data_IF_973756517135
#
_entry.id   IF_973756517135
#
_cell.length_a   1.000
_cell.length_b   1.000
_cell.length_c   1.000
_cell.angle_alpha   90.00
_cell.angle_beta   90.00
_cell.angle_gamma   90.00
#
_symmetry.space_group_name_H-M   'P 1'
#
loop_
_entity.id
_entity.type
_entity.pdbx_description
1 polymer ?
#
# COMPACT_ATOMS: atom_id res chain seq x y z
N UNK A 1 4.97 19.08 -7.04
CA UNK A 1 3.73 18.70 -6.77
C UNK A 1 3.18 19.61 -6.65
N UNK A 2 1.38 18.96 -7.50
CA UNK A 2 -0.02 19.72 -7.40
C UNK A 2 -0.62 19.99 -6.32
N UNK A 3 -0.96 21.73 -6.57
CA UNK A 3 -1.84 22.25 -5.79
C UNK A 3 -3.62 21.19 -5.27
N UNK A 4 -3.29 20.22 -5.75
CA UNK A 4 -4.80 19.66 -6.02
C UNK A 4 -4.73 18.58 -4.80
N UNK A 5 -3.67 17.41 -5.02
CA UNK A 5 -3.59 16.80 -4.45
C UNK A 5 -3.35 17.11 -2.51
N UNK A 6 -3.13 17.87 -2.49
CA UNK A 6 -3.57 18.74 -0.89
C UNK A 6 -5.15 18.92 -0.40
N UNK A 7 -5.70 19.11 -1.28
CA UNK A 7 -6.83 19.72 -1.03
C UNK A 7 -8.05 18.37 -0.86
N UNK A 8 -7.75 17.41 -1.16
CA UNK A 8 -8.76 15.73 -1.32
C UNK A 8 -8.17 15.30 0.00
N UNK A 9 -7.48 15.48 0.53
CA UNK A 9 -6.61 14.73 1.86
C UNK A 9 -7.29 15.60 3.29
N UNK A 10 -7.62 16.83 3.15
CA UNK A 10 -7.89 17.57 4.02
C UNK A 10 -9.43 17.53 4.84
N UNK A 11 -10.05 16.48 3.70
CA UNK A 11 -11.53 16.83 4.34
C UNK A 11 -12.37 14.91 4.13
N UNK A 12 -11.60 14.02 3.76
CA UNK A 12 -11.72 12.35 4.35
C UNK A 12 -10.66 11.73 5.46
N UNK A 13 -11.44 11.21 5.78
CA UNK A 13 -10.73 9.81 6.21
C UNK A 13 -9.90 8.93 5.36
N UNK A 14 -8.46 9.02 5.97
CA UNK A 14 -7.76 8.09 4.93
C UNK A 14 -8.20 6.63 5.77
N UNK A 15 -8.34 5.92 4.88
CA UNK A 15 -8.63 4.44 4.82
C UNK A 15 -7.82 3.59 5.52
N UNK A 16 -8.11 2.81 6.31
CA UNK A 16 -7.69 1.55 7.07
C UNK A 16 -7.97 0.36 6.45
N UNK A 17 -7.17 -0.04 5.82
CA UNK A 17 -6.95 -1.75 5.54
C UNK A 17 -6.07 -2.68 6.49
N UNK A 18 -6.74 -3.53 7.08
CA UNK A 18 -6.74 -4.38 8.26
C UNK A 18 -6.31 -5.57 7.01
N UNK A 19 -5.14 -6.60 7.99
CA UNK A 19 -5.60 -8.06 7.42
C UNK A 19 -6.70 -8.66 8.02
N UNK A 20 -7.41 -9.23 6.89
CA UNK A 20 -8.21 -10.20 6.51
C UNK A 20 -9.69 -9.73 7.31
N UNK A 21 -10.08 -8.97 6.39
CA UNK A 21 -11.10 -8.37 6.56
C UNK A 21 -12.40 -9.07 6.40
N UNK A 22 -13.06 -9.52 7.73
CA UNK A 22 -13.90 -10.16 7.71
C UNK A 22 -13.93 -11.94 7.51
N UNK A 23 -12.92 -12.58 8.01
CA UNK A 23 -12.37 -14.02 8.76
C UNK A 23 -12.13 -13.89 10.33
N UNK A 24 -13.60 -14.40 10.67
CA UNK A 24 -13.59 -15.14 12.29
C UNK A 24 -12.17 -16.25 11.95
N UNK A 25 -11.30 -15.99 12.73
CA UNK A 25 -10.26 -17.09 12.83
C UNK A 25 -10.32 -17.76 13.98
N UNK A 26 -10.65 -19.07 14.19
CA UNK A 26 -10.59 -20.35 14.59
C UNK A 26 -9.09 -20.83 15.01
N UNK A 27 -8.44 -20.71 15.58
CA UNK A 27 -6.39 -21.46 15.93
C UNK A 27 -5.85 -21.38 15.19
N UNK A 28 -4.79 -20.54 16.20
CA UNK A 28 -3.03 -20.62 15.76
C UNK A 28 -2.84 -20.11 14.36
N UNK A 29 -2.92 -18.74 14.02
CA UNK A 29 -2.40 -18.57 12.56
C UNK A 29 -1.00 -18.26 12.59
N UNK A 30 -0.39 -18.45 11.45
CA UNK A 30 0.34 -18.09 10.93
C UNK A 30 0.34 -15.99 10.62
N UNK A 31 1.54 -15.38 11.24
CA UNK A 31 1.12 -14.29 11.75
C UNK A 31 1.62 -13.10 11.33
N UNK A 32 2.02 -13.82 9.67
CA UNK A 32 2.25 -13.49 8.31
C UNK A 32 1.09 -13.97 7.20
N UNK A 33 1.57 -13.40 5.76
CA UNK A 33 0.90 -13.46 4.85
C UNK A 33 2.28 -13.18 3.52
N UNK A 34 2.31 -13.71 3.04
CA UNK A 34 3.38 -13.57 1.41
C UNK A 34 2.67 -14.20 0.73
N UNK A 35 2.37 -12.88 -0.67
CA UNK A 35 1.63 -12.93 -1.94
C UNK A 35 2.63 -12.12 -3.11
N UNK A 36 2.39 -12.59 -4.62
CA UNK A 36 2.78 -11.91 -5.34
C UNK A 36 1.92 -10.93 -5.63
N UNK A 37 2.28 -9.82 -6.25
CA UNK A 37 1.30 -8.24 -6.20
C UNK A 37 0.52 -8.75 -7.37
N UNK A 38 0.22 -9.71 -8.42
CA UNK A 38 -0.30 -9.87 -9.23
C UNK A 38 -1.15 -11.00 -8.70
N UNK A 39 -1.18 -11.61 -7.72
CA UNK A 39 -2.07 -12.24 -7.17
C UNK A 39 -3.32 -11.46 -6.03
N UNK A 40 -2.44 -10.72 -5.42
CA UNK A 40 -2.75 -9.80 -4.15
C UNK A 40 -4.11 -9.26 -5.28
N UNK A 41 -5.24 -9.06 -3.51
CA UNK A 41 -6.07 -8.41 -3.66
C UNK A 41 -5.93 -7.05 -4.03
N UNK A 42 -6.79 -6.73 -4.81
CA UNK A 42 -6.94 -5.05 -5.86
C UNK A 42 -6.72 -4.17 -4.92
N UNK A 43 -7.03 -4.24 -3.61
CA UNK A 43 -6.23 -3.50 -2.52
C UNK A 43 -5.18 -3.32 -2.31
N UNK A 44 -4.43 -4.19 -2.01
CA UNK A 44 -3.16 -4.37 -2.06
C UNK A 44 -2.57 -3.34 -2.97
N UNK A 45 -3.07 -3.30 -4.48
CA UNK A 45 -2.54 -2.40 -5.69
C UNK A 45 -3.11 -0.87 -6.03
N UNK A 46 -3.94 -0.70 -4.65
CA UNK A 46 -4.32 0.93 -4.08
C UNK A 46 -4.05 2.16 -4.50
N UNK A 47 -4.60 3.07 -5.97
CA UNK A 47 -3.81 3.78 -6.13
C UNK A 47 -4.32 5.36 -6.23
N UNK A 48 -5.17 4.79 -4.28
CA UNK A 48 -5.85 6.57 -3.52
C UNK A 48 -4.66 5.98 -2.43
N UNK A 49 -4.40 7.49 -1.18
CA UNK A 49 -3.84 7.19 -0.20
C UNK A 49 -4.35 6.10 0.71
N UNK A 50 -3.88 5.27 1.44
CA UNK A 50 -4.56 4.01 2.33
C UNK A 50 -3.35 4.27 3.69
N UNK A 51 -4.12 3.38 4.34
CA UNK A 51 -3.13 3.15 5.60
C UNK A 51 -3.09 1.78 6.47
N UNK A 52 -2.49 1.09 6.87
CA UNK A 52 -2.81 -0.64 7.36
C UNK A 52 -2.62 -0.67 9.41
N UNK A 53 -2.88 -1.43 9.39
CA UNK A 53 -2.99 -1.95 11.13
C UNK A 53 -1.63 -3.27 11.09
N UNK A 54 -0.71 -2.98 9.96
CA UNK A 54 -0.34 -4.23 10.21
C UNK A 54 1.38 -3.85 9.38
N UNK A 55 2.47 -4.41 9.92
CA UNK A 55 3.63 -4.31 8.79
C UNK A 55 3.55 -4.54 7.53
N UNK A 56 3.89 -3.95 6.55
CA UNK A 56 3.82 -4.54 5.14
C UNK A 56 5.69 -4.39 4.64
N UNK A 57 5.80 -5.41 3.86
CA UNK A 57 7.08 -5.88 3.10
C UNK A 57 7.14 -5.86 2.26
N UNK A 58 7.45 -5.32 0.84
CA UNK A 58 6.94 -4.88 -0.81
C UNK A 58 8.76 -5.02 -1.37
N UNK A 59 8.77 -6.39 -1.96
CA UNK A 59 10.05 -6.32 -3.00
C UNK A 59 9.55 -6.30 -4.47
N UNK A 60 9.78 -5.12 -4.85
CA UNK A 60 9.91 -4.64 -6.18
C UNK A 60 11.05 -5.45 -6.82
N UNK A 61 10.15 -6.64 -7.91
CA UNK A 61 10.97 -7.47 -9.05
C UNK A 61 10.78 -6.64 -10.28
N UNK A 62 10.02 -5.65 -10.49
CA UNK A 62 9.75 -5.16 -11.41
C UNK A 62 8.42 -3.94 -11.83
N UNK A 63 8.55 -2.85 -12.89
CA UNK A 63 7.46 -1.83 -13.39
C UNK A 63 7.66 -0.89 -13.45
N UNK A 64 6.99 0.03 -13.84
CA UNK A 64 6.88 1.28 -14.02
C UNK A 64 5.83 2.46 -12.98
N UNK A 65 6.48 3.14 -12.40
CA UNK A 65 5.50 4.28 -11.47
C UNK A 65 6.22 4.64 -10.25
N UNK A 66 5.25 5.00 -9.27
CA UNK A 66 5.62 5.40 -8.25
C UNK A 66 5.20 5.54 -7.10
N UNK A 67 5.82 4.35 -5.98
CA UNK A 67 5.34 4.55 -4.71
C UNK A 67 5.31 5.82 -4.08
N UNK A 68 4.03 6.28 -3.70
CA UNK A 68 4.18 7.28 -2.68
C UNK A 68 4.27 6.57 -0.77
N UNK A 69 4.88 7.47 -0.56
CA UNK A 69 4.40 6.97 0.92
C UNK A 69 4.78 8.07 2.22
N UNK A 70 4.03 8.40 2.62
CA UNK A 70 4.10 9.85 3.75
C UNK A 70 4.04 11.22 2.85
N UNK A 71 3.57 10.75 1.48
CA UNK A 71 3.45 12.03 0.49
C UNK A 71 4.61 12.22 -0.72
N UNK A 72 5.87 11.24 -0.04
CA UNK A 72 7.18 11.08 -0.22
C UNK A 72 7.07 10.40 -2.13
N UNK A 73 7.91 11.04 -2.54
CA UNK A 73 7.92 10.26 -3.93
C UNK A 73 8.34 9.09 -4.47
N UNK A 74 8.73 7.97 -4.18
CA UNK A 74 9.70 6.98 -4.68
C UNK A 74 9.65 6.42 -5.72
N UNK A 75 10.13 6.46 -7.24
CA UNK A 75 10.18 5.37 -8.23
C UNK A 75 10.44 4.04 -7.93
N UNK A 76 10.05 3.49 -9.01
CA UNK A 76 9.56 2.35 -8.86
C UNK A 76 11.11 1.50 -9.31
N UNK A 77 11.62 0.90 -8.27
CA UNK A 77 13.01 0.17 -9.09
C UNK A 77 13.60 -0.80 -8.87
N UNK A 78 13.78 -2.25 -10.07
CA UNK A 78 14.24 -3.47 -9.55
C UNK A 78 15.16 -3.94 -8.51
N UNK A 79 14.64 -4.44 -8.04
CA UNK A 79 15.46 -5.28 -6.24
C UNK A 79 15.50 -4.26 -5.55
N UNK A 80 14.22 -3.46 -5.43
CA UNK A 80 14.21 -2.36 -3.93
C UNK A 80 13.38 -3.20 -3.28
N UNK A 81 13.29 -2.87 -1.80
CA UNK A 81 12.47 -2.99 -0.77
C UNK A 81 11.76 -1.50 -0.41
N UNK A 82 10.67 -2.06 0.09
CA UNK A 82 9.60 -1.06 1.00
C UNK A 82 9.19 -1.58 1.66
N UNK A 83 9.16 -0.84 3.04
CA UNK A 83 8.81 -1.44 4.85
C UNK A 83 7.72 0.05 5.05
N UNK A 84 6.83 -0.51 5.00
CA UNK A 84 5.33 -0.09 5.53
C UNK A 84 5.25 -0.07 7.18
N UNK A 85 4.94 0.84 7.73
CA UNK A 85 4.72 1.10 9.43
C UNK A 85 2.97 0.89 9.17
N UNK A 86 2.60 0.42 10.65
CA UNK A 86 1.16 0.41 10.42
C UNK A 86 1.04 2.54 10.90
N UNK A 87 -0.08 2.52 10.19
CA UNK A 87 -0.67 3.72 10.19
C UNK A 87 -0.24 4.71 9.01
N UNK A 88 1.09 4.36 8.65
CA UNK A 88 2.19 4.89 7.46
C UNK A 88 0.58 5.05 6.64
N UNK A 89 1.07 6.29 5.46
CA UNK A 89 0.05 6.45 4.45
C UNK A 89 0.56 6.10 3.39
N UNK A 90 0.65 5.43 2.60
CA UNK A 90 1.09 5.19 0.93
C UNK A 90 0.28 4.63 -0.14
N UNK A 91 0.42 4.57 -1.24
CA UNK A 91 -0.48 4.47 -2.60
C UNK A 91 0.38 4.51 -3.62
N UNK A 92 -0.01 3.47 -4.60
CA UNK A 92 0.58 3.44 -5.99
C UNK A 92 0.26 4.45 -7.32
N UNK A 93 1.49 4.89 -7.64
CA UNK A 93 0.77 5.67 -8.48
C UNK A 93 1.81 5.33 -10.09
N UNK A 94 0.47 4.09 -10.85
CA UNK A 94 1.54 3.29 -11.86
C UNK A 94 1.02 4.23 -13.51
N UNK A 95 2.19 4.06 -13.92
CA UNK A 95 1.92 4.83 -15.16
C UNK A 95 1.31 4.00 -16.72
N UNK A 96 0.65 3.07 -16.47
CA UNK A 96 0.11 1.83 -17.15
C UNK A 96 -1.52 2.30 -17.61
N UNK A 97 -1.91 2.56 -18.66
CA UNK A 97 -3.49 2.98 -18.88
C UNK A 97 -4.43 1.84 -18.66
#
# INVERSE_FOLDING_TARGET
MDSNSKIYIANQDIPLHTFRMGIETTHEEIPFEYLSFNEAPALAQATYPHRHNFYEVLYVTGGVGTHFIDFNAYPIEPNTFFFISPGQVHYWKTTVP
#
